data_IF_538155529774
#
_entry.id   IF_538155529774
#
_cell.length_a   1.000
_cell.length_b   1.000
_cell.length_c   1.000
_cell.angle_alpha   90.00
_cell.angle_beta   90.00
_cell.angle_gamma   90.00
#
_symmetry.space_group_name_H-M   'P 1'
#
loop_
_entity.id
_entity.type
_entity.pdbx_description
1 polymer ?
#
# COMPACT_ATOMS: atom_id res chain seq x y z
N UNK A 1 3.29 6.02 9.60
CA UNK A 1 3.19 4.99 8.44
C UNK A 1 1.91 4.00 9.39
N UNK A 2 1.70 4.20 10.34
CA UNK A 2 0.32 3.35 11.22
C UNK A 2 -0.75 4.72 10.57
N UNK A 3 -0.22 5.76 10.65
CA UNK A 3 -1.77 6.77 11.17
C UNK A 3 -2.23 6.77 9.35
N UNK A 4 -1.07 7.04 8.49
CA UNK A 4 -1.62 6.35 7.17
C UNK A 4 -2.33 5.01 6.98
N UNK A 5 -2.18 4.26 7.38
CA UNK A 5 -2.98 3.03 7.28
C UNK A 5 -4.05 3.15 7.90
N UNK A 6 -4.46 3.63 8.81
CA UNK A 6 -5.75 3.56 9.60
C UNK A 6 -6.05 4.94 9.09
N UNK A 7 -5.73 5.91 8.42
CA UNK A 7 -7.01 7.35 7.61
C UNK A 7 -7.24 6.54 5.99
N UNK A 8 -6.05 5.62 5.61
CA UNK A 8 -6.27 5.02 4.53
C UNK A 8 -7.39 4.01 4.54
N UNK A 9 -6.83 2.97 5.36
CA UNK A 9 -8.42 2.23 5.52
C UNK A 9 -9.87 2.85 6.00
N UNK A 10 -9.87 4.06 6.30
CA UNK A 10 -11.05 4.15 7.20
C UNK A 10 -11.38 5.23 5.59
N UNK A 11 -10.80 5.61 4.55
CA UNK A 11 -11.40 6.69 3.50
C UNK A 11 -11.73 4.99 3.04
N UNK A 12 -11.27 4.37 2.49
CA UNK A 12 -11.47 2.78 1.69
C UNK A 12 -12.71 2.70 2.08
N UNK A 13 -12.38 2.22 3.28
CA UNK A 13 -14.28 1.23 4.15
C UNK A 13 -15.30 2.39 3.75
N UNK A 14 -15.04 3.44 3.71
CA UNK A 14 -16.19 4.61 3.61
C UNK A 14 -16.62 4.46 1.97
N UNK A 15 -15.54 4.58 0.77
CA UNK A 15 -16.04 3.76 -0.61
C UNK A 15 -16.59 2.98 -0.68
N UNK A 16 -15.96 2.02 -0.02
CA UNK A 16 -16.63 0.35 -0.47
C UNK A 16 -18.21 0.73 0.33
N UNK A 17 -18.64 0.94 1.23
CA UNK A 17 -19.47 1.09 2.34
C UNK A 17 -20.74 1.86 1.30
N UNK A 18 -20.23 3.29 0.73
CA UNK A 18 -21.17 4.08 -0.40
C UNK A 18 -21.38 3.60 -1.36
N UNK A 19 -20.22 2.82 -2.10
CA UNK A 19 -20.17 2.01 -3.50
C UNK A 19 -21.65 0.83 -3.45
N UNK A 20 -21.64 0.05 -2.49
CA UNK A 20 -21.93 -0.82 -2.00
C UNK A 20 -23.71 -0.60 -1.64
N UNK A 21 -23.62 0.47 -0.55
CA UNK A 21 -25.36 0.59 -0.43
C UNK A 21 -25.64 1.37 -1.53
N UNK A 22 -25.21 2.09 -2.52
CA UNK A 22 -25.75 3.22 -3.33
C UNK A 22 -26.13 2.65 -4.92
N UNK A 23 -25.14 1.62 -4.96
CA UNK A 23 -24.57 0.79 -5.84
C UNK A 23 -24.50 1.62 -7.52
N UNK A 24 -23.69 3.06 -6.66
CA UNK A 24 -22.87 4.09 -7.67
C UNK A 24 -21.43 4.34 -7.54
N UNK A 25 -20.80 4.53 -8.39
CA UNK A 25 -19.19 3.92 -7.85
C UNK A 25 -19.44 5.36 -6.81
N UNK A 26 -17.83 4.98 -6.12
CA UNK A 26 -17.31 5.87 -5.02
C UNK A 26 -16.86 7.19 -4.75
N UNK A 27 -17.44 7.99 -4.29
CA UNK A 27 -17.08 9.55 -4.61
C UNK A 27 -15.85 10.07 -5.17
N UNK A 28 -14.81 9.47 -4.62
CA UNK A 28 -13.18 9.21 -4.86
C UNK A 28 -13.06 9.00 -6.50
N UNK A 29 -14.13 8.38 -6.91
CA UNK A 29 -13.95 7.64 -8.61
C UNK A 29 -14.81 8.46 -9.51
N UNK A 30 -15.57 9.48 -8.80
CA UNK A 30 -16.04 10.36 -10.06
C UNK A 30 -15.17 11.61 -10.86
N UNK A 31 -15.46 11.29 -12.15
CA UNK A 31 -14.83 12.18 -13.31
C UNK A 31 -13.44 11.23 -13.21
N UNK A 32 -12.86 10.07 -13.01
CA UNK A 32 -11.97 8.97 -13.53
C UNK A 32 -12.55 7.91 -14.54
N UNK A 33 -11.47 8.13 -15.70
CA UNK A 33 -11.92 6.67 -16.78
C UNK A 33 -11.52 5.40 -16.42
N UNK A 34 -11.37 5.21 -14.64
CA UNK A 34 -11.12 4.00 -13.99
C UNK A 34 -12.35 3.04 -13.84
N UNK A 35 -12.13 1.72 -14.65
CA UNK A 35 -13.78 0.67 -14.73
C UNK A 35 -13.63 0.18 -13.53
N UNK A 36 -12.90 1.02 -12.16
CA UNK A 36 -12.82 0.23 -10.75
C UNK A 36 -14.09 0.10 -10.60
N UNK A 37 -14.40 -0.96 -9.84
CA UNK A 37 -15.68 -0.59 -8.56
C UNK A 37 -14.87 -0.34 -7.11
N UNK A 38 -14.78 0.12 -6.45
CA UNK A 38 -14.35 0.35 -4.99
C UNK A 38 -14.32 -1.11 -4.39
N UNK A 39 -15.24 -1.71 -3.92
CA UNK A 39 -15.62 -3.11 -3.33
C UNK A 39 -14.94 -4.02 -4.24
N UNK A 40 -14.17 -4.15 -5.12
CA UNK A 40 -13.03 -5.17 -6.03
C UNK A 40 -12.07 -5.66 -5.02
N UNK A 41 -11.51 -4.09 -4.21
CA UNK A 41 -10.51 -3.90 -4.01
C UNK A 41 -9.81 -4.58 -2.74
N UNK A 42 -10.18 -6.60 -3.17
CA UNK A 42 -9.80 -7.40 -2.01
C UNK A 42 -8.83 -7.19 -1.44
N UNK A 43 -7.33 -7.28 -2.37
CA UNK A 43 -6.16 -6.68 -1.51
C UNK A 43 -6.06 -5.64 -0.47
N UNK A 44 -6.74 -4.49 -0.55
CA UNK A 44 -6.72 -3.69 0.57
C UNK A 44 -7.24 -4.36 1.78
N UNK A 45 -8.56 -5.07 1.50
CA UNK A 45 -9.44 -5.65 2.52
C UNK A 45 -8.28 -6.52 3.30
N UNK A 46 -7.17 -7.54 2.73
CA UNK A 46 -6.17 -8.50 3.69
C UNK A 46 -4.74 -7.71 3.49
N UNK A 47 -4.57 -6.50 2.92
CA UNK A 47 -3.24 -6.00 3.02
C UNK A 47 -3.13 -5.10 4.29
N UNK A 48 -4.02 -3.78 4.38
CA UNK A 48 -4.36 -3.36 5.21
C UNK A 48 -4.12 -3.73 7.20
N UNK A 49 -4.89 -4.82 7.05
CA UNK A 49 -5.15 -5.48 8.89
C UNK A 49 -3.48 -6.07 9.02
N UNK A 50 -3.02 -6.82 7.47
CA UNK A 50 -1.40 -6.90 7.79
C UNK A 50 -0.94 -6.10 8.05
N UNK A 51 -0.97 -4.46 7.88
CA UNK A 51 0.00 -3.37 8.00
C UNK A 51 -0.23 -2.95 9.00
N UNK A 52 -1.16 -2.95 9.88
CA UNK A 52 -1.17 -2.67 10.97
C UNK A 52 -0.85 -3.52 11.80
N UNK A 53 -0.77 -4.89 11.90
CA UNK A 53 0.32 -5.96 12.99
C UNK A 53 1.31 -5.70 12.73
N UNK A 54 2.06 -5.68 11.38
CA UNK A 54 3.10 -5.70 10.82
C UNK A 54 3.86 -3.80 11.44
N UNK A 55 3.23 -3.13 11.33
CA UNK A 55 3.22 -2.15 11.62
C UNK A 55 3.56 -1.70 13.60
N UNK A 56 2.48 -2.39 13.95
CA UNK A 56 2.43 -2.14 15.69
C UNK A 56 3.83 -3.30 15.87
N UNK A 57 3.76 -4.44 15.71
CA UNK A 57 4.87 -5.19 16.02
C UNK A 57 6.18 -4.90 15.32
N UNK A 58 6.70 -3.97 14.54
CA UNK A 58 7.91 -3.07 14.03
C UNK A 58 7.91 -2.41 15.23
N UNK A 59 7.57 -1.58 15.54
CA UNK A 59 6.61 -0.38 16.73
C UNK A 59 7.59 -1.20 17.80
N UNK A 60 7.32 -2.82 18.43
CA UNK A 60 7.51 -3.29 19.42
C UNK A 60 9.24 -3.61 19.21
N UNK A 61 9.71 -3.17 18.20
CA UNK A 61 10.94 -3.92 18.02
C UNK A 61 11.57 -5.04 17.99
N UNK A 62 10.51 -5.91 17.64
CA UNK A 62 10.40 -7.36 17.71
C UNK A 62 10.76 -7.88 15.98
N UNK A 63 11.88 -8.94 15.72
CA UNK A 63 12.12 -9.35 14.15
C UNK A 63 11.66 -9.79 13.36
N UNK A 64 9.96 -10.46 13.92
CA UNK A 64 9.22 -11.25 13.34
C UNK A 64 8.52 -9.83 12.84
N UNK A 65 8.58 -8.63 12.79
CA UNK A 65 8.11 -7.20 12.54
C UNK A 65 8.86 -7.02 10.88
N UNK A 66 10.06 -7.39 10.98
CA UNK A 66 10.83 -7.26 9.58
C UNK A 66 10.02 -8.38 8.53
N UNK A 67 9.59 -9.52 8.71
CA UNK A 67 8.84 -10.74 8.02
C UNK A 67 7.87 -10.01 7.34
N UNK A 68 6.90 -8.88 8.08
CA UNK A 68 5.56 -9.07 7.86
C UNK A 68 5.94 -7.40 7.46
N UNK A 69 6.94 -7.03 7.08
CA UNK A 69 7.57 -5.39 6.59
C UNK A 69 7.79 -6.27 5.39
N UNK A 70 8.64 -6.59 5.38
CA UNK A 70 9.22 -7.62 3.94
C UNK A 70 8.38 -8.10 2.91
N UNK A 71 7.16 -9.06 3.62
CA UNK A 71 5.80 -9.03 2.92
C UNK A 71 5.16 -8.09 2.52
N UNK A 72 4.98 -6.91 2.81
CA UNK A 72 4.07 -5.81 2.72
C UNK A 72 5.16 -5.11 1.47
N UNK A 73 6.29 -4.93 1.51
CA UNK A 73 6.84 -4.36 0.52
C UNK A 73 7.16 -5.00 -0.53
N UNK A 74 6.51 -6.14 -0.60
CA UNK A 74 6.86 -7.06 -1.89
C UNK A 74 5.29 -6.45 -2.52
N UNK A 75 4.31 -6.80 -1.12
CA UNK A 75 3.13 -5.92 -2.07
C UNK A 75 3.03 -4.98 -2.58
N UNK A 76 3.73 -4.08 -1.90
CA UNK A 76 3.27 -2.68 -2.19
C UNK A 76 3.93 -2.37 -4.00
N UNK A 77 5.23 -2.97 -3.86
CA UNK A 77 5.91 -2.82 -5.46
C UNK A 77 5.22 -3.59 -6.44
N UNK A 78 4.55 -4.48 -6.12
CA UNK A 78 3.60 -5.46 -6.84
C UNK A 78 2.02 -4.31 -7.54
N UNK A 79 1.89 -3.62 -6.42
CA UNK A 79 0.83 -3.11 -6.55
C UNK A 79 1.01 -2.13 -7.61
N UNK A 80 2.66 -1.17 -7.12
CA UNK A 80 2.81 0.01 -7.87
C UNK A 80 3.33 -0.87 -9.60
N UNK A 81 3.72 -1.39 -9.43
CA UNK A 81 3.90 -2.43 -11.12
C UNK A 81 2.59 -2.14 -11.43
N UNK A 82 1.55 -2.94 -11.12
CA UNK A 82 0.19 -3.40 -11.52
C UNK A 82 -0.30 -2.26 -11.99
N UNK A 83 -0.44 -0.46 -11.41
CA UNK A 83 -0.66 0.64 -11.82
C UNK A 83 0.03 1.14 -12.88
N UNK A 84 1.53 1.12 -13.10
CA UNK A 84 2.06 1.26 -13.83
C UNK A 84 1.13 1.08 -15.40
N UNK A 85 1.61 -0.51 -15.01
CA UNK A 85 1.19 -1.67 -16.40
C UNK A 85 0.00 -1.14 -16.68
N UNK A 86 -1.42 -1.10 -15.77
CA UNK A 86 -2.71 -0.61 -16.09
C UNK A 86 -2.95 0.89 -16.63
N UNK A 87 -1.97 1.68 -16.35
CA UNK A 87 -1.71 3.15 -17.26
C UNK A 87 -1.40 2.72 -18.63
N UNK A 88 -0.33 2.15 -18.81
CA UNK A 88 0.36 1.62 -20.27
C UNK A 88 -0.59 1.25 -21.01
N UNK A 89 -1.71 0.00 -20.54
CA UNK A 89 -2.76 -0.61 -21.47
C UNK A 89 -3.60 0.25 -21.58
N UNK A 90 -4.21 1.64 -20.56
CA UNK A 90 -5.19 2.26 -20.86
C UNK A 90 -4.96 3.24 -21.91
N UNK A 91 -3.55 4.20 -21.83
CA UNK A 91 -3.30 4.81 -23.11
C UNK A 91 -2.85 4.14 -24.25
N UNK A 92 -2.55 2.45 -24.52
CA UNK A 92 -2.80 1.88 -25.73
C UNK A 92 -4.36 2.16 -26.16
N UNK A 93 -5.13 1.36 -25.35
CA UNK A 93 -6.17 1.24 -25.67
C UNK A 93 -7.29 2.44 -25.84
N UNK A 94 -7.02 3.58 -25.45
CA UNK A 94 -7.80 4.49 -25.85
C UNK A 94 -7.15 6.23 -26.45
N UNK A 95 -5.99 5.59 -26.49
CA UNK A 95 -5.01 6.93 -27.16
C UNK A 95 -4.72 8.23 -26.29
N UNK A 96 -5.44 7.91 -25.04
CA UNK A 96 -5.51 9.26 -23.91
C UNK A 96 -4.01 9.27 -23.41
N UNK A 97 -3.72 10.49 -23.08
CA UNK A 97 -2.52 10.87 -22.53
C UNK A 97 -2.07 10.38 -21.23
N UNK A 98 -0.99 10.20 -20.40
CA UNK A 98 -1.05 9.19 -19.34
C UNK A 98 -1.25 10.06 -18.22
N UNK A 99 -2.18 9.69 -16.95
CA UNK A 99 -2.17 10.53 -15.87
C UNK A 99 -0.98 10.17 -15.12
N UNK A 100 -0.37 11.38 -15.53
CA UNK A 100 1.33 11.54 -14.86
C UNK A 100 1.31 12.04 -13.26
N UNK A 101 0.06 12.05 -12.47
CA UNK A 101 -0.23 12.68 -10.96
C UNK A 101 -0.26 11.04 -10.48
N UNK A 102 -0.90 10.02 -11.49
CA UNK A 102 -1.45 8.93 -10.87
C UNK A 102 0.35 8.53 -10.64
N UNK A 103 0.89 8.29 -11.83
CA UNK A 103 2.31 7.48 -11.89
C UNK A 103 2.93 8.20 -10.91
N UNK A 104 3.34 9.73 -10.63
CA UNK A 104 4.05 10.41 -9.87
C UNK A 104 4.05 10.24 -8.38
N UNK A 105 2.02 9.91 -8.06
CA UNK A 105 1.71 9.53 -7.02
C UNK A 105 2.66 7.63 -6.35
N UNK A 106 2.17 7.14 -7.20
CA UNK A 106 2.96 6.32 -6.98
C UNK A 106 4.03 5.99 -6.58
N UNK A 107 5.07 6.07 -7.75
CA UNK A 107 6.83 6.15 -7.56
C UNK A 107 6.77 7.09 -6.08
N UNK A 108 6.17 8.09 -5.87
CA UNK A 108 6.13 8.99 -4.35
C UNK A 108 6.16 7.88 -3.07
N UNK A 109 5.33 7.51 -3.07
CA UNK A 109 4.52 6.27 -2.40
C UNK A 109 5.91 5.03 -1.93
N UNK A 110 5.89 4.54 -3.01
CA UNK A 110 6.87 3.52 -3.49
C UNK A 110 8.66 3.59 -2.71
N UNK A 111 9.45 4.99 -3.50
CA UNK A 111 10.11 5.49 -2.94
C UNK A 111 9.79 6.00 -1.28
N UNK A 112 9.00 6.59 -0.68
CA UNK A 112 8.65 6.65 1.18
C UNK A 112 8.95 4.85 1.51
N UNK A 113 8.04 3.82 0.79
CA UNK A 113 8.06 2.67 1.88
C UNK A 113 9.57 2.23 1.44
N UNK A 114 10.25 2.77 0.43
CA UNK A 114 11.56 1.80 0.45
C UNK A 114 12.30 2.43 1.71
N UNK A 115 12.06 3.88 1.73
CA UNK A 115 13.10 4.70 3.02
C UNK A 115 12.75 3.84 4.07
N UNK A 116 11.45 3.92 4.31
CA UNK A 116 10.99 3.32 6.02
C UNK A 116 11.06 2.03 6.32
N UNK A 117 11.35 1.34 5.23
CA UNK A 117 11.96 -0.24 4.92
C UNK A 117 13.51 -0.19 5.21
N UNK A 118 14.06 0.43 4.86
CA UNK A 118 15.53 0.70 5.37
C UNK A 118 15.75 1.14 6.93
N UNK A 119 14.88 2.16 6.76
CA UNK A 119 15.36 2.68 8.22
C UNK A 119 15.58 1.59 9.51
N UNK A 120 13.47 0.96 9.09
CA UNK A 120 13.18 -0.36 9.96
C UNK A 120 14.17 -1.42 10.26
N UNK A 121 14.73 -1.61 9.54
CA UNK A 121 15.61 -2.83 9.04
C UNK A 121 17.17 -2.50 10.11
N UNK A 122 17.72 -1.15 10.14
CA UNK A 122 18.74 -0.24 10.55
C UNK A 122 18.34 -0.25 12.27
N UNK A 123 16.99 -0.09 12.15
CA UNK A 123 16.24 0.19 13.93
C UNK A 123 16.44 -1.18 14.73
N UNK A 124 15.98 -2.10 13.90
CA UNK A 124 15.97 -3.10 14.34
C UNK A 124 17.36 -4.57 14.60
N UNK A 125 18.17 -4.11 13.54
CA UNK A 125 19.55 -4.59 13.71
C UNK A 125 20.20 -3.90 14.64
N UNK A 126 19.90 -2.94 15.12
CA UNK A 126 20.96 -1.87 16.14
C UNK A 126 20.27 -2.28 17.40
N UNK A 127 19.01 -2.50 17.73
CA UNK A 127 18.29 -3.11 19.17
C UNK A 127 18.64 -4.88 19.39
N UNK A 128 19.08 -5.58 18.67
CA UNK A 128 19.28 -7.22 18.92
C UNK A 128 20.51 -7.23 19.64
N UNK A 129 20.84 -7.61 21.15
CA UNK A 129 21.98 -7.89 22.14
C UNK A 129 22.67 -8.50 20.86
N UNK A 130 24.46 -8.40 20.90
CA UNK A 130 24.88 -9.09 20.13
C UNK A 130 25.52 -10.60 21.26
N UNK A 131 25.06 -10.92 21.88
CA UNK A 131 25.29 -12.21 22.07
C UNK A 131 24.16 -13.04 21.47
N UNK A 132 23.36 -13.38 20.33
CA UNK A 132 22.75 -13.67 19.16
C UNK A 132 23.48 -14.72 18.56
N UNK A 133 24.53 -13.55 18.12
CA UNK A 133 25.63 -13.81 17.01
C UNK A 133 26.44 -15.13 17.07
N UNK A 134 26.66 -15.22 18.52
CA UNK A 134 27.61 -16.28 18.27
C UNK A 134 27.01 -17.89 18.92
N UNK A 135 25.85 -17.95 18.34
CA UNK A 135 25.64 -19.64 18.57
C UNK A 135 25.53 -20.15 17.04
#
# INVERSE_FOLDING_TARGET
MLAAVVLGYGFWVRDVVTALSTGMPAESLRGTQLPANAARVIDMAVMLPLAAVGGMRLWARRSYGLAATSVMSTFFILIALTVVMMEIGLVRATGSDPDVAKIAGFCFTMSLHGVVAILSYKAVASAEPRSRLAK
#
